data_IF_937867134858
#
_entry.id   IF_937867134858
#
_cell.length_a   1.000
_cell.length_b   1.000
_cell.length_c   1.000
_cell.angle_alpha   90.00
_cell.angle_beta   90.00
_cell.angle_gamma   90.00
#
_symmetry.space_group_name_H-M   'P 1'
#
loop_
_entity.id
_entity.type
_entity.pdbx_description
1 polymer ?
#
# COMPACT_ATOMS: atom_id res chain seq x y z
N UNK A 1 21.09 40.63 3.99
CA UNK A 1 20.66 39.58 5.31
C UNK A 1 19.65 38.54 4.88
N UNK A 2 18.64 38.52 4.37
CA UNK A 2 17.70 38.10 4.03
C UNK A 2 17.87 36.66 2.70
N UNK A 3 19.46 37.03 1.99
CA UNK A 3 19.62 35.79 1.08
C UNK A 3 20.55 34.86 2.17
N UNK A 4 21.29 34.97 2.79
CA UNK A 4 21.79 34.48 4.20
C UNK A 4 20.99 33.58 4.95
N UNK A 5 19.86 34.07 5.14
CA UNK A 5 19.00 33.71 6.03
C UNK A 5 18.06 32.67 5.01
N UNK A 6 17.47 32.84 3.60
CA UNK A 6 16.78 32.16 2.84
C UNK A 6 18.04 30.45 2.76
N UNK A 7 19.33 30.46 2.47
CA UNK A 7 20.14 29.86 2.53
C UNK A 7 20.58 29.02 4.10
N UNK A 8 20.30 29.56 5.34
CA UNK A 8 20.13 29.23 6.26
C UNK A 8 18.28 27.63 6.72
N UNK A 9 17.51 28.47 6.39
CA UNK A 9 16.30 27.89 6.24
C UNK A 9 16.46 26.31 4.88
N UNK A 10 16.99 26.91 3.78
CA UNK A 10 17.24 25.63 3.14
C UNK A 10 18.32 24.64 3.80
N UNK A 11 19.02 24.61 4.61
CA UNK A 11 19.33 23.80 5.06
C UNK A 11 18.74 23.03 6.22
N UNK A 12 17.99 24.08 7.28
CA UNK A 12 17.41 23.63 8.00
C UNK A 12 16.59 22.66 7.49
N UNK A 13 15.94 22.01 6.29
CA UNK A 13 15.13 21.18 6.21
C UNK A 13 15.88 20.24 6.21
N UNK A 14 17.42 19.54 6.31
CA UNK A 14 18.18 18.50 6.76
C UNK A 14 18.20 18.32 7.91
N UNK A 15 17.81 19.34 9.16
CA UNK A 15 18.14 18.95 10.46
C UNK A 15 18.17 17.33 11.15
N UNK A 16 16.83 16.96 10.49
CA UNK A 16 16.42 16.03 10.83
C UNK A 16 17.23 14.98 11.40
N UNK A 17 17.77 14.17 12.19
CA UNK A 17 18.36 12.90 11.81
C UNK A 17 17.92 11.88 11.71
N UNK A 18 18.40 11.24 10.62
CA UNK A 18 17.91 9.83 10.11
C UNK A 18 18.09 8.88 11.04
N UNK A 19 16.44 8.49 10.96
CA UNK A 19 16.60 7.83 12.52
C UNK A 19 16.87 6.39 12.00
N UNK A 20 18.57 5.98 12.69
CA UNK A 20 18.98 4.77 12.79
C UNK A 20 18.04 3.53 13.35
N UNK A 21 17.21 3.03 12.93
CA UNK A 21 16.63 2.30 12.99
C UNK A 21 17.03 1.21 12.10
N UNK A 22 17.96 0.36 13.05
CA UNK A 22 18.17 -1.37 11.93
C UNK A 22 16.96 -1.91 11.76
N UNK A 23 16.47 -2.52 10.85
CA UNK A 23 15.39 -3.72 10.63
C UNK A 23 16.69 -4.81 11.46
N UNK A 24 16.69 -5.11 12.42
CA UNK A 24 16.65 -6.24 13.35
C UNK A 24 15.88 -7.38 12.42
N UNK A 25 15.91 -8.35 11.68
CA UNK A 25 15.64 -9.50 11.20
C UNK A 25 16.71 -10.13 10.28
N UNK A 26 16.91 -11.68 10.31
CA UNK A 26 17.91 -12.59 10.25
C UNK A 26 16.99 -12.72 8.84
N UNK A 27 18.09 -12.62 8.03
CA UNK A 27 18.00 -12.56 6.48
C UNK A 27 17.16 -13.80 6.18
N UNK A 28 15.78 -13.29 5.39
CA UNK A 28 15.17 -14.90 4.30
C UNK A 28 15.35 -15.38 3.75
N UNK A 29 16.58 -14.80 3.39
CA UNK A 29 17.84 -15.34 2.59
C UNK A 29 18.63 -16.65 2.92
N UNK A 30 18.97 -16.74 3.92
CA UNK A 30 19.57 -18.17 4.47
C UNK A 30 18.85 -18.89 4.76
N UNK A 31 17.58 -18.69 4.89
CA UNK A 31 16.39 -19.64 4.72
C UNK A 31 15.82 -20.59 3.72
N UNK A 32 15.96 -18.97 2.45
CA UNK A 32 15.70 -19.84 1.24
C UNK A 32 16.95 -20.46 0.75
N UNK A 33 18.47 -20.18 0.91
CA UNK A 33 19.07 -20.83 0.67
C UNK A 33 19.54 -21.93 1.64
N UNK A 34 19.55 -22.06 2.53
CA UNK A 34 18.92 -23.25 3.24
C UNK A 34 17.67 -24.75 3.30
N UNK A 35 17.09 -24.29 2.36
CA UNK A 35 15.81 -24.87 1.71
C UNK A 35 16.28 -25.50 1.04
N UNK A 36 16.63 -25.23 -0.47
CA UNK A 36 17.24 -25.68 -1.22
C UNK A 36 18.42 -26.70 -1.46
N UNK A 37 19.08 -26.58 -0.19
CA UNK A 37 20.12 -28.33 -0.27
C UNK A 37 19.30 -29.36 0.21
N UNK A 38 18.45 -29.57 0.48
CA UNK A 38 17.71 -30.34 0.94
C UNK A 38 16.43 -31.16 -0.39
N UNK A 39 17.11 -32.17 -0.72
CA UNK A 39 16.86 -33.12 -2.37
C UNK A 39 15.96 -34.64 -1.53
N UNK A 40 14.90 -34.87 -1.87
CA UNK A 40 14.32 -36.40 -1.86
C UNK A 40 12.99 -36.40 -1.54
N UNK A 41 12.25 -35.52 -1.41
CA UNK A 41 10.83 -35.14 -1.06
C UNK A 41 9.61 -35.47 -2.63
N UNK A 42 8.25 -36.14 -1.97
CA UNK A 42 7.68 -37.25 -2.90
C UNK A 42 7.08 -35.87 -3.81
N UNK A 43 6.31 -35.80 -4.43
CA UNK A 43 6.00 -35.03 -5.90
C UNK A 43 4.55 -33.79 -4.66
N UNK A 44 4.19 -34.60 -4.26
CA UNK A 44 3.39 -33.32 -3.56
C UNK A 44 3.67 -32.57 -2.76
N UNK A 45 4.88 -33.06 -1.75
CA UNK A 45 6.01 -32.42 -1.37
C UNK A 45 6.67 -31.35 -2.16
N UNK A 46 7.07 -31.90 -2.94
CA UNK A 46 8.36 -31.26 -3.87
C UNK A 46 7.78 -30.11 -4.11
N UNK A 47 6.28 -30.10 -4.94
CA UNK A 47 5.28 -28.67 -5.05
C UNK A 47 4.97 -28.13 -4.29
N UNK A 48 5.02 -28.03 -3.40
CA UNK A 48 4.57 -27.77 -1.83
C UNK A 48 5.97 -26.66 -1.71
N UNK A 49 7.27 -27.32 -1.94
CA UNK A 49 8.37 -26.96 -1.05
C UNK A 49 8.55 -26.25 -2.35
N UNK A 50 8.63 -26.16 -3.51
CA UNK A 50 8.41 -25.07 -4.77
C UNK A 50 7.80 -24.15 -4.51
N UNK A 51 6.87 -23.89 -4.46
CA UNK A 51 5.95 -22.97 -4.26
C UNK A 51 6.46 -21.90 -3.05
N UNK A 52 6.80 -22.44 -1.75
CA UNK A 52 7.46 -21.79 -0.61
C UNK A 52 8.75 -21.70 -0.75
N UNK A 53 10.00 -21.98 -1.49
CA UNK A 53 11.16 -21.73 -2.10
C UNK A 53 10.69 -20.44 -2.69
N UNK A 54 9.88 -20.30 -3.65
CA UNK A 54 9.40 -18.93 -4.52
C UNK A 54 8.76 -18.10 -4.05
N UNK A 55 7.96 -17.87 -2.69
CA UNK A 55 7.37 -16.97 -1.79
C UNK A 55 8.58 -16.72 -1.40
N UNK A 56 9.77 -17.23 -0.52
CA UNK A 56 10.82 -16.78 0.11
C UNK A 56 11.30 -16.48 -0.74
N UNK A 57 11.79 -16.63 -1.96
CA UNK A 57 12.62 -15.89 -2.91
C UNK A 57 11.96 -14.43 -3.15
N UNK A 58 10.77 -14.45 -3.35
CA UNK A 58 9.96 -13.04 -3.52
C UNK A 58 9.94 -11.81 -2.19
N UNK A 59 10.43 -12.76 -1.25
CA UNK A 59 9.62 -11.62 0.71
C UNK A 59 11.54 -11.15 -0.03
N UNK A 60 12.72 -12.00 0.26
CA UNK A 60 13.72 -11.87 0.25
C UNK A 60 14.30 -10.95 -1.02
N UNK A 61 13.71 -10.76 -2.41
CA UNK A 61 14.00 -9.94 -3.22
C UNK A 61 12.85 -8.45 -2.63
N UNK A 62 11.91 -8.32 -2.10
CA UNK A 62 11.16 -7.40 -1.51
C UNK A 62 11.77 -6.61 -0.40
N UNK A 63 12.70 -7.65 0.25
CA UNK A 63 13.08 -6.85 1.67
C UNK A 63 14.82 -5.99 1.07
N UNK A 64 15.57 -6.85 -0.13
CA UNK A 64 16.19 -5.79 -0.62
C UNK A 64 15.85 -4.53 -1.06
N UNK A 65 14.83 -4.68 -1.61
CA UNK A 65 14.32 -3.58 -2.57
C UNK A 65 14.14 -2.44 -1.48
N UNK A 66 13.56 -2.76 -0.02
CA UNK A 66 13.38 -1.70 0.74
C UNK A 66 14.59 -1.19 1.84
N UNK A 67 15.75 -2.15 1.82
CA UNK A 67 16.54 -1.84 2.34
C UNK A 67 17.44 -0.79 1.08
N UNK A 68 17.26 -0.94 -0.48
CA UNK A 68 18.10 0.08 -1.40
C UNK A 68 17.34 1.00 -1.29
N UNK A 69 15.58 1.20 -1.05
CA UNK A 69 14.94 2.79 -1.13
C UNK A 69 14.86 2.97 0.17
N UNK A 70 15.58 2.83 1.74
CA UNK A 70 16.28 3.01 2.86
C UNK A 70 17.28 3.82 2.42
N UNK A 71 18.26 2.87 1.92
CA UNK A 71 19.79 3.53 2.24
C UNK A 71 19.73 5.07 1.07
N UNK A 72 18.74 4.76 -0.39
CA UNK A 72 18.97 5.65 -1.01
C UNK A 72 18.50 7.05 -0.76
N UNK A 73 17.23 7.05 0.62
CA UNK A 73 17.03 8.49 1.19
C UNK A 73 17.94 8.42 2.01
N UNK A 74 18.47 7.83 2.54
CA UNK A 74 19.71 8.13 3.72
C UNK A 74 20.97 9.00 3.13
N UNK A 75 21.41 8.77 1.86
CA UNK A 75 22.51 8.75 1.33
C UNK A 75 22.05 9.95 0.36
N UNK A 76 20.91 10.58 -0.09
CA UNK A 76 20.04 11.70 -0.47
C UNK A 76 20.39 13.10 0.67
N UNK A 77 19.85 12.34 1.79
CA UNK A 77 19.79 13.35 3.07
C UNK A 77 21.17 13.43 4.00
N UNK A 78 21.59 13.07 3.56
CA UNK A 78 23.32 13.15 4.05
C UNK A 78 24.06 14.33 3.04
N UNK A 79 23.48 13.75 1.54
CA UNK A 79 24.25 14.34 0.26
C UNK A 79 23.80 15.97 0.04
N UNK A 80 22.59 16.23 0.83
CA UNK A 80 22.00 17.66 1.11
C UNK A 80 22.25 18.11 1.53
N UNK A 81 22.35 17.21 2.97
CA UNK A 81 22.77 18.22 4.27
C UNK A 81 24.48 18.97 3.89
N UNK A 82 24.95 18.09 3.44
CA UNK A 82 26.64 18.56 3.05
C UNK A 82 26.26 19.39 2.00
N UNK A 83 25.96 19.45 1.22
CA UNK A 83 25.95 20.61 -0.28
C UNK A 83 25.28 22.02 0.52
N UNK A 84 24.35 22.11 1.48
CA UNK A 84 23.56 22.93 2.00
C UNK A 84 24.34 23.53 3.00
N UNK A 85 25.25 22.58 3.72
CA UNK A 85 26.25 23.30 4.13
C UNK A 85 27.17 24.43 3.96
N UNK A 86 27.86 23.49 2.95
CA UNK A 86 28.93 23.80 2.27
C UNK A 86 28.20 25.13 1.58
N UNK A 87 27.38 25.56 1.09
CA UNK A 87 27.18 26.82 0.33
C UNK A 87 26.76 27.66 1.57
N UNK A 88 25.91 27.75 2.63
CA UNK A 88 26.04 28.16 3.48
C UNK A 88 27.03 29.03 4.10
N UNK A 89 28.50 28.11 4.09
CA UNK A 89 29.77 28.33 5.11
C UNK A 89 30.30 29.25 3.91
N UNK A 90 29.86 28.96 2.68
CA UNK A 90 30.89 29.76 1.64
C UNK A 90 30.21 31.18 1.47
N UNK A 91 29.24 31.53 1.93
CA UNK A 91 28.13 32.28 2.09
C UNK A 91 28.59 33.60 2.96
N UNK A 92 28.94 32.61 4.05
CA UNK A 92 29.33 33.32 5.21
C UNK A 92 30.95 33.91 5.45
N UNK A 93 31.60 33.10 4.95
CA UNK A 93 33.17 33.48 4.56
C UNK A 93 33.15 34.36 3.72
N UNK A 94 32.50 34.86 2.67
CA UNK A 94 32.38 35.43 1.59
C UNK A 94 33.69 36.82 1.54
N UNK A 95 34.54 37.25 2.08
CA UNK A 95 35.33 38.29 1.88
C UNK A 95 35.46 38.98 0.78
N UNK A 96 34.63 39.95 0.01
CA UNK A 96 34.96 40.52 -1.27
C UNK A 96 35.88 41.94 -1.03
N UNK A 97 36.99 41.72 -1.65
CA UNK A 97 37.98 43.44 -1.18
C UNK A 97 37.53 44.22 -2.27
N UNK A 98 36.53 44.10 -3.14
CA UNK A 98 36.63 44.93 -3.81
C UNK A 98 34.22 45.16 -3.73
N UNK A 99 34.05 45.37 -2.60
CA UNK A 99 32.65 45.53 -2.63
C UNK A 99 32.24 47.04 -2.97
N UNK A 100 33.12 47.81 -2.72
CA UNK A 100 32.73 49.28 -3.05
C UNK A 100 32.92 49.98 -4.41
N UNK A 101 32.81 48.76 -5.18
CA UNK A 101 33.65 49.20 -7.18
C UNK A 101 32.05 48.57 -7.35
N UNK A 102 31.30 49.46 -8.35
CA UNK A 102 29.82 48.99 -8.77
C UNK A 102 30.83 47.70 -9.53
N UNK A 103 31.26 47.37 -10.20
CA UNK A 103 32.26 46.04 -10.45
C UNK A 103 32.25 44.93 -9.86
N UNK A 104 32.44 45.14 -8.63
CA UNK A 104 32.38 44.15 -7.05
C UNK A 104 31.19 44.36 -6.28
N UNK A 105 29.94 45.11 -6.44
CA UNK A 105 28.77 45.04 -6.29
C UNK A 105 28.43 43.73 -6.90
N UNK A 106 28.45 44.10 -7.93
CA UNK A 106 27.69 42.80 -9.27
C UNK A 106 28.28 41.63 -8.87
N UNK A 107 29.30 41.42 -9.00
CA UNK A 107 30.04 40.10 -8.33
C UNK A 107 29.49 39.37 -7.51
N UNK A 108 29.47 40.13 -6.05
CA UNK A 108 28.79 39.85 -4.64
C UNK A 108 27.48 39.58 -4.95
N UNK A 109 26.78 39.91 -5.74
CA UNK A 109 24.99 39.58 -6.47
C UNK A 109 25.25 38.86 -7.31
N UNK A 110 26.12 38.43 -8.49
CA UNK A 110 26.05 37.41 -9.20
C UNK A 110 26.80 35.78 -8.44
N UNK A 111 27.45 35.98 -7.22
CA UNK A 111 27.47 34.88 -6.51
C UNK A 111 26.51 34.55 -5.75
N UNK A 112 25.94 35.35 -4.68
CA UNK A 112 24.89 35.20 -3.70
C UNK A 112 23.58 34.03 -4.62
N UNK A 113 23.45 35.12 -6.30
CA UNK A 113 22.53 34.74 -7.16
C UNK A 113 22.41 32.86 -7.40
N UNK A 114 24.06 32.74 -7.80
CA UNK A 114 24.42 31.30 -7.95
C UNK A 114 24.47 30.46 -6.74
N UNK A 115 24.85 30.71 -5.45
CA UNK A 115 24.43 29.77 -4.26
C UNK A 115 22.81 29.85 -4.00
N UNK A 116 22.18 30.64 -4.45
CA UNK A 116 20.84 30.42 -3.96
C UNK A 116 19.93 29.33 -5.34
N UNK A 117 20.47 29.92 -6.04
CA UNK A 117 20.34 28.90 -7.38
C UNK A 117 20.27 27.26 -7.16
N UNK A 118 22.25 26.89 -6.70
CA UNK A 118 22.54 25.93 -6.28
C UNK A 118 21.32 25.11 -5.35
N UNK A 119 20.97 25.99 -4.31
CA UNK A 119 20.64 25.54 -2.95
C UNK A 119 19.27 25.31 -3.60
N UNK A 120 18.18 26.50 -4.30
CA UNK A 120 17.05 26.03 -4.78
C UNK A 120 16.88 24.59 -5.93
N UNK A 121 17.89 24.40 -6.96
CA UNK A 121 18.28 23.26 -7.19
C UNK A 121 17.99 22.30 -6.60
N UNK A 122 19.07 22.27 -5.75
CA UNK A 122 18.99 20.85 -4.54
C UNK A 122 17.87 20.52 -3.94
N UNK A 123 17.44 21.56 -2.98
CA UNK A 123 16.05 21.40 -2.62
C UNK A 123 14.40 21.09 -3.51
N UNK A 124 14.90 21.63 -4.72
CA UNK A 124 13.94 20.79 -5.44
C UNK A 124 14.11 19.45 -5.49
N UNK A 125 14.99 19.15 -6.42
CA UNK A 125 15.84 17.73 -6.58
C UNK A 125 15.08 16.54 -5.84
N UNK A 126 16.07 16.92 -4.36
CA UNK A 126 16.09 16.05 -3.15
C UNK A 126 14.05 15.75 -3.17
N UNK A 127 13.30 17.01 -3.29
CA UNK A 127 12.43 16.98 -3.24
C UNK A 127 11.27 15.70 -4.28
N UNK A 128 11.89 15.44 -4.99
CA UNK A 128 11.58 15.09 -6.19
C UNK A 128 11.84 13.50 -6.32
N UNK A 129 12.95 13.27 -5.62
CA UNK A 129 14.04 11.97 -5.24
C UNK A 129 13.11 11.57 -4.38
N UNK A 130 12.50 11.90 -3.20
CA UNK A 130 11.85 11.74 -1.93
C UNK A 130 10.43 11.69 -2.49
N UNK A 131 9.74 12.34 -3.52
CA UNK A 131 8.51 11.67 -4.15
C UNK A 131 8.59 10.33 -4.40
N UNK A 132 9.60 10.33 -5.23
CA UNK A 132 9.99 8.51 -6.10
C UNK A 132 10.15 7.51 -5.07
N UNK A 133 11.28 8.16 -3.89
CA UNK A 133 11.54 6.64 -3.04
C UNK A 133 9.86 6.64 -2.19
N UNK A 134 9.19 7.62 -2.01
CA UNK A 134 7.89 7.26 -1.55
C UNK A 134 6.98 6.46 -2.24
N UNK A 135 7.15 6.39 -3.33
CA UNK A 135 6.16 5.82 -4.14
C UNK A 135 7.32 4.14 -4.55
N UNK A 136 8.22 4.59 -4.41
CA UNK A 136 8.21 2.53 -3.98
C UNK A 136 7.82 1.92 -3.00
N UNK A 137 8.44 2.43 -2.00
CA UNK A 137 7.84 2.09 -0.52
C UNK A 137 6.28 1.58 -0.47
N UNK A 138 5.29 2.60 -1.58
CA UNK A 138 4.21 2.31 -1.30
C UNK A 138 3.34 1.45 -2.19
N UNK A 139 4.70 1.07 -3.41
CA UNK A 139 4.65 -0.01 -4.30
C UNK A 139 5.37 -1.40 -3.52
N UNK A 140 6.20 -1.67 -2.79
CA UNK A 140 6.51 -2.58 -1.90
C UNK A 140 5.78 -2.72 -0.65
N UNK A 141 4.50 -2.47 -0.03
CA UNK A 141 3.72 -2.25 0.49
C UNK A 141 2.49 -2.67 -0.36
N UNK A 142 2.55 -2.27 -1.18
CA UNK A 142 1.46 -3.24 -2.16
C UNK A 142 1.61 -4.66 -2.53
N UNK A 143 3.27 -5.14 -3.01
CA UNK A 143 3.60 -6.09 -3.33
C UNK A 143 3.34 -7.21 -2.32
N UNK A 144 3.71 -6.69 -0.86
CA UNK A 144 3.79 -7.67 0.58
C UNK A 144 2.62 -7.52 1.15
N UNK A 145 1.41 -6.70 0.94
CA UNK A 145 0.17 -6.89 0.39
C UNK A 145 -0.45 -7.86 -0.13
N UNK A 146 -0.16 -8.40 -1.59
CA UNK A 146 -0.03 -9.11 -2.06
C UNK A 146 -0.15 -10.07 -2.38
N UNK A 147 1.22 -10.37 -1.84
CA UNK A 147 1.90 -11.77 -1.75
C UNK A 147 1.25 -12.41 0.00
N UNK A 148 0.79 -11.44 0.88
CA UNK A 148 0.22 -11.63 2.16
C UNK A 148 -1.61 -12.28 1.68
N UNK A 149 -1.72 -11.71 0.83
CA UNK A 149 -3.19 -12.46 -0.10
C UNK A 149 -3.32 -13.46 -0.78
N UNK A 150 -2.14 -14.15 -1.45
CA UNK A 150 -1.92 -15.19 -2.02
C UNK A 150 -1.71 -16.38 -0.95
N UNK A 151 -2.05 -16.18 0.26
CA UNK A 151 -1.97 -16.90 1.17
C UNK A 151 -3.18 -17.25 2.28
N UNK A 152 -3.50 -16.15 1.87
CA UNK A 152 -5.68 -16.73 2.46
C UNK A 152 -6.06 -17.63 1.26
N UNK A 153 -7.04 -18.49 2.00
CA UNK A 153 -7.60 -19.36 0.95
C UNK A 153 -8.88 -18.70 -0.20
N UNK A 154 -8.35 -19.69 -1.34
CA UNK A 154 -9.35 -18.72 -2.01
C UNK A 154 -10.81 -20.09 -2.61
N UNK A 155 -11.80 -20.03 -2.82
CA UNK A 155 -13.19 -21.21 -3.05
C UNK A 155 -14.04 -20.85 -2.04
N UNK A 156 -15.09 -21.80 -2.11
CA UNK A 156 -16.28 -21.81 -1.58
C UNK A 156 -15.96 -21.82 -0.10
N UNK A 157 -14.87 -22.53 0.50
CA UNK A 157 -15.15 -23.02 1.98
C UNK A 157 -14.47 -21.87 2.80
N UNK A 158 -13.34 -21.10 1.94
CA UNK A 158 -13.07 -20.08 2.57
C UNK A 158 -13.72 -18.68 2.63
N UNK A 159 -14.58 -18.56 1.75
CA UNK A 159 -15.51 -17.61 1.81
C UNK A 159 -16.93 -18.01 3.04
N UNK A 160 -17.73 -18.76 2.68
CA UNK A 160 -18.15 -19.49 4.06
C UNK A 160 -17.37 -19.48 5.30
N UNK A 161 -16.26 -19.84 5.40
CA UNK A 161 -15.51 -19.82 6.71
C UNK A 161 -15.40 -17.83 6.84
N UNK A 162 -15.41 -16.96 6.03
CA UNK A 162 -15.08 -15.62 6.28
C UNK A 162 -16.55 -14.79 6.41
N UNK A 163 -17.39 -15.54 5.73
CA UNK A 163 -19.25 -15.11 5.99
C UNK A 163 -19.27 -15.12 7.90
N UNK A 164 -18.96 -16.75 8.44
CA UNK A 164 -19.24 -16.89 9.56
C UNK A 164 -18.35 -16.31 10.83
N UNK A 165 -17.19 -15.71 9.77
CA UNK A 165 -16.49 -14.81 11.14
C UNK A 165 -16.72 -13.15 10.85
N UNK A 166 -17.53 -12.57 9.95
CA UNK A 166 -18.01 -11.52 9.70
C UNK A 166 -19.30 -11.23 10.70
N UNK A 167 -20.27 -12.28 10.35
CA UNK A 167 -21.44 -12.54 11.70
C UNK A 167 -21.66 -12.70 13.01
N UNK A 168 -20.09 -13.40 13.38
CA UNK A 168 -19.89 -13.38 14.46
C UNK A 168 -18.98 -11.77 14.80
N UNK A 169 -18.26 -11.19 14.19
CA UNK A 169 -17.67 -9.59 14.23
C UNK A 169 -19.01 -8.80 14.27
N UNK A 170 -20.17 -8.85 13.92
CA UNK A 170 -21.45 -7.88 13.69
C UNK A 170 -22.35 -8.53 14.66
N UNK A 171 -21.86 -9.40 15.59
CA UNK A 171 -22.94 -9.91 16.50
C UNK A 171 -23.89 -10.73 16.15
N UNK A 172 -24.15 -10.98 15.28
CA UNK A 172 -25.29 -11.89 14.45
C UNK A 172 -25.09 -13.61 14.80
N UNK A 173 -25.85 -14.06 15.80
CA UNK A 173 -25.87 -14.67 16.90
C UNK A 173 -26.79 -15.74 16.47
N UNK A 174 -28.22 -15.30 15.99
CA UNK A 174 -29.67 -16.10 15.57
C UNK A 174 -29.05 -17.13 14.88
N UNK A 175 -29.24 -18.11 15.05
CA UNK A 175 -29.38 -19.02 13.55
C UNK A 175 -29.99 -18.94 12.55
N UNK A 176 -31.12 -18.22 12.79
CA UNK A 176 -32.29 -18.49 11.54
C UNK A 176 -31.42 -17.59 10.49
N UNK A 177 -31.19 -16.19 11.43
CA UNK A 177 -30.31 -14.85 10.93
C UNK A 177 -29.38 -15.25 9.93
N UNK A 178 -28.23 -16.06 10.65
CA UNK A 178 -27.02 -16.18 10.03
C UNK A 178 -26.99 -17.41 8.76
N UNK A 179 -28.34 -18.31 9.04
CA UNK A 179 -28.49 -18.85 7.77
C UNK A 179 -29.00 -18.28 6.77
N UNK A 180 -29.59 -17.16 6.70
CA UNK A 180 -30.16 -16.03 5.98
C UNK A 180 -29.21 -15.49 4.96
N UNK A 181 -28.92 -15.05 5.77
CA UNK A 181 -26.96 -14.14 5.40
C UNK A 181 -26.22 -15.11 4.75
N UNK A 182 -25.77 -16.11 5.48
CA UNK A 182 -25.14 -17.67 4.84
C UNK A 182 -25.08 -17.99 3.38
N UNK A 183 -26.67 -18.21 3.13
CA UNK A 183 -26.88 -18.66 2.03
C UNK A 183 -26.92 -17.12 0.85
N UNK A 184 -27.01 -16.20 1.44
CA UNK A 184 -27.31 -14.76 -0.01
C UNK A 184 -26.14 -14.39 -0.09
N UNK A 185 -25.13 -14.43 1.05
CA UNK A 185 -23.91 -13.82 0.25
C UNK A 185 -22.81 -15.18 -0.42
N UNK A 186 -23.23 -15.99 0.01
CA UNK A 186 -22.66 -17.28 -0.66
C UNK A 186 -22.97 -17.21 -2.11
N UNK A 187 -24.74 -17.10 -2.27
CA UNK A 187 -24.98 -16.86 -4.20
C UNK A 187 -24.60 -15.57 -4.73
N UNK A 188 -24.51 -14.60 -3.92
CA UNK A 188 -23.40 -13.38 -4.82
C UNK A 188 -21.76 -13.98 -4.71
N UNK A 189 -21.25 -14.21 -4.02
CA UNK A 189 -19.59 -14.42 -3.80
C UNK A 189 -19.71 -15.62 -5.12
N UNK A 190 -21.14 -16.59 -5.55
CA UNK A 190 -20.62 -17.60 -6.40
C UNK A 190 -20.66 -16.90 -7.55
N UNK A 191 -21.70 -15.79 -7.96
CA UNK A 191 -21.86 -15.05 -9.28
C UNK A 191 -21.45 -14.44 -9.39
N UNK A 192 -20.65 -13.54 -8.55
CA UNK A 192 -19.33 -12.26 -8.68
C UNK A 192 -18.08 -12.62 -9.04
N UNK A 193 -17.43 -13.61 -8.38
CA UNK A 193 -16.42 -14.00 -8.79
C UNK A 193 -16.07 -15.78 -8.33
N UNK A 194 -17.34 -16.06 -8.58
CA UNK A 194 -16.74 -17.90 -8.45
C UNK A 194 -16.04 -18.18 -7.15
N UNK A 195 -16.11 -17.60 -6.04
CA UNK A 195 -15.50 -16.89 -5.01
C UNK A 195 -14.05 -17.26 -4.96
N UNK A 196 -13.91 -16.59 -6.05
CA UNK A 196 -11.97 -15.59 -6.23
C UNK A 196 -12.35 -14.56 -5.46
N UNK A 197 -11.04 -14.91 -4.35
CA UNK A 197 -11.06 -13.23 -3.41
C UNK A 197 -9.87 -12.72 -4.00
N UNK A 198 -8.91 -13.12 -5.21
CA UNK A 198 -8.16 -12.37 -6.22
C UNK A 198 -9.07 -11.77 -6.87
N UNK A 199 -10.17 -11.68 -7.41
CA UNK A 199 -10.61 -11.41 -8.77
C UNK A 199 -10.70 -10.39 -8.95
N UNK A 200 -10.20 -9.37 -10.24
CA UNK A 200 -9.92 -8.29 -10.81
C UNK A 200 -10.67 -7.95 -11.98
N UNK A 201 -12.23 -7.31 -11.78
CA UNK A 201 -12.62 -7.18 -13.33
C UNK A 201 -12.02 -5.69 -13.94
N UNK A 202 -11.27 -6.36 -14.84
CA UNK A 202 -10.38 -5.04 -15.84
C UNK A 202 -10.94 -4.24 -17.25
N UNK A 203 -12.44 -4.63 -17.28
CA UNK A 203 -12.88 -4.31 -18.55
C UNK A 203 -13.93 -3.47 -18.45
N UNK A 204 -14.87 -3.09 -17.27
CA UNK A 204 -15.94 -2.70 -17.02
C UNK A 204 -15.55 -0.79 -17.06
N UNK A 205 -16.77 -0.57 -17.00
CA UNK A 205 -16.26 1.52 -16.66
C UNK A 205 -15.77 1.60 -15.60
N UNK A 206 -15.87 0.88 -14.46
CA UNK A 206 -15.01 0.95 -13.54
C UNK A 206 -14.05 0.73 -13.36
N UNK A 207 -13.13 -0.30 -14.54
CA UNK A 207 -11.89 -0.27 -14.30
C UNK A 207 -11.53 1.08 -15.26
N UNK A 208 -12.13 1.36 -16.20
CA UNK A 208 -11.63 2.39 -16.97
C UNK A 208 -11.48 3.51 -16.29
N UNK A 209 -12.06 3.88 -15.28
CA UNK A 209 -12.38 4.88 -14.21
C UNK A 209 -11.12 4.67 -13.20
N UNK A 210 -10.23 3.79 -13.50
CA UNK A 210 -9.20 3.81 -12.56
C UNK A 210 -9.36 2.72 -11.14
N UNK A 211 -10.89 2.55 -11.14
CA UNK A 211 -11.27 2.07 -9.69
C UNK A 211 -12.20 0.48 -9.85
N UNK A 212 -11.43 -0.32 -10.57
CA UNK A 212 -11.50 -2.01 -10.85
C UNK A 212 -12.53 -2.05 -10.05
N UNK A 213 -13.57 -3.17 -10.16
CA UNK A 213 -14.26 -4.18 -8.61
C UNK A 213 -13.31 -5.60 -8.88
N UNK A 214 -13.21 -5.49 -7.42
CA UNK A 214 -12.22 -6.86 -6.94
C UNK A 214 -12.54 -7.85 -5.58
N UNK A 215 -12.46 -8.92 -5.49
CA UNK A 215 -12.63 -9.58 -4.81
C UNK A 215 -13.59 -10.25 -4.66
N UNK A 216 -14.02 -11.17 -3.60
CA UNK A 216 -15.11 -12.34 -3.87
C UNK A 216 -16.66 -11.62 -4.10
N UNK A 217 -16.52 -10.64 -3.70
CA UNK A 217 -18.31 -9.53 -3.63
C UNK A 217 -18.18 -8.71 -4.69
N UNK A 218 -16.58 -8.59 -5.34
CA UNK A 218 -16.72 -7.54 -6.58
C UNK A 218 -16.73 -5.77 -5.86
N UNK A 219 -16.18 -5.72 -5.10
CA UNK A 219 -16.18 -4.60 -4.41
C UNK A 219 -15.46 -3.12 -5.52
N UNK A 220 -15.81 -2.05 -6.04
CA UNK A 220 -14.91 -0.87 -5.84
C UNK A 220 -14.23 -0.75 -4.64
N UNK A 221 -13.11 0.02 -4.90
CA UNK A 221 -12.14 0.39 -3.44
C UNK A 221 -12.70 1.66 -2.66
N UNK A 222 -13.71 2.49 -3.53
CA UNK A 222 -14.06 3.80 -2.55
C UNK A 222 -15.39 3.49 -2.32
N UNK A 223 -16.17 2.17 -2.43
CA UNK A 223 -17.59 1.10 -1.74
C UNK A 223 -16.97 0.96 -0.61
N UNK A 224 -15.86 -0.19 -0.93
CA UNK A 224 -15.01 -0.66 0.32
C UNK A 224 -14.50 0.16 1.72
N UNK A 225 -13.75 1.09 1.12
CA UNK A 225 -13.11 2.27 2.22
C UNK A 225 -14.34 2.62 2.77
N UNK A 226 -15.80 2.68 2.41
CA UNK A 226 -16.92 3.92 3.00
C UNK A 226 -17.81 2.82 3.90
N UNK A 227 -17.87 2.05 3.54
CA UNK A 227 -18.37 0.80 4.63
C UNK A 227 -17.82 -0.50 4.88
N UNK A 228 -16.16 -0.15 5.44
CA UNK A 228 -15.30 -0.86 5.82
C UNK A 228 -15.36 -1.13 7.17
N UNK A 229 -15.55 -2.21 7.86
CA UNK A 229 -15.45 -2.81 9.69
C UNK A 229 -14.22 -2.52 10.06
N UNK A 230 -14.69 -1.04 11.19
CA UNK A 230 -13.41 -0.67 12.00
C UNK A 230 -12.99 -2.64 12.75
N UNK A 231 -11.52 -2.36 12.65
CA UNK A 231 -11.19 -3.98 13.62
C UNK A 231 -10.47 -4.80 12.47
N UNK A 232 -10.84 -4.75 11.19
CA UNK A 232 -10.61 -5.92 10.09
C UNK A 232 -9.70 -5.41 9.37
N UNK A 233 -9.49 -5.80 8.03
CA UNK A 233 -8.04 -5.70 7.52
C UNK A 233 -8.65 -4.64 6.51
N UNK A 234 -7.98 -3.47 6.39
CA UNK A 234 -7.99 -2.82 5.05
C UNK A 234 -7.45 -2.79 3.64
N UNK A 235 -7.85 -4.40 3.48
CA UNK A 235 -7.31 -4.76 2.11
C UNK A 235 -8.77 -5.55 1.75
N UNK A 236 -9.35 -5.12 0.50
CA UNK A 236 -10.25 -5.28 -0.21
C UNK A 236 -10.56 -6.92 -1.07
N UNK A 237 -9.04 -7.31 -0.86
CA UNK A 237 -8.72 -8.23 -0.94
C UNK A 237 -8.88 -9.44 -0.02
N UNK A 238 -9.27 -8.82 1.30
CA UNK A 238 -9.05 -10.12 2.71
C UNK A 238 -10.70 -10.05 2.81
N UNK A 239 -11.04 -11.51 2.77
CA UNK A 239 -12.49 -12.13 2.55
C UNK A 239 -13.57 -11.69 3.83
N UNK A 240 -12.85 -11.26 5.17
CA UNK A 240 -13.85 -11.32 6.47
C UNK A 240 -13.86 -9.86 6.47
N UNK A 241 -12.97 -8.72 6.11
CA UNK A 241 -12.98 -7.31 5.72
C UNK A 241 -14.06 -7.03 4.62
N UNK A 242 -14.44 -8.19 3.67
CA UNK A 242 -15.35 -7.63 2.23
C UNK A 242 -16.65 -8.62 3.56
N UNK A 243 -16.47 -9.26 3.46
CA UNK A 243 -17.72 -9.84 4.37
C UNK A 243 -18.40 -8.96 5.11
N UNK A 244 -17.71 -8.50 6.30
CA UNK A 244 -18.33 -7.31 6.98
C UNK A 244 -19.07 -6.21 6.08
N UNK A 245 -18.18 -5.57 5.12
CA UNK A 245 -18.42 -4.46 4.64
C UNK A 245 -19.67 -4.88 3.53
N UNK A 246 -19.64 -5.89 3.05
CA UNK A 246 -20.74 -6.27 2.22
C UNK A 246 -22.27 -6.76 3.15
N UNK A 247 -22.09 -6.79 4.75
CA UNK A 247 -23.19 -6.84 5.96
C UNK A 247 -23.78 -5.05 5.88
N UNK A 248 -22.65 -4.28 6.05
CA UNK A 248 -22.46 -2.93 6.38
C UNK A 248 -23.44 -2.43 5.08
N UNK A 249 -23.01 -2.62 4.26
CA UNK A 249 -23.29 -1.41 2.67
C UNK A 249 -25.19 -2.73 2.40
N UNK A 250 -25.26 -3.52 2.66
CA UNK A 250 -26.70 -4.23 2.31
C UNK A 250 -27.55 -3.62 2.85
N UNK A 251 -26.76 -3.47 4.47
CA UNK A 251 -28.03 -2.66 5.25
C UNK A 251 -28.10 -1.17 5.12
N UNK A 252 -27.32 -0.64 5.14
CA UNK A 252 -27.44 0.95 4.46
C UNK A 252 -27.59 1.48 3.45
N UNK A 253 -27.06 0.77 2.11
CA UNK A 253 -27.86 1.21 1.09
C UNK A 253 -28.79 0.53 0.85
N UNK A 254 -29.16 -0.95 1.00
CA UNK A 254 -30.31 -1.61 0.28
C UNK A 254 -31.65 -1.52 1.65
N UNK A 255 -31.54 -1.00 2.50
CA UNK A 255 -32.17 -1.49 3.78
C UNK A 255 -32.34 -2.87 4.23
N UNK A 256 -31.54 -3.55 3.96
CA UNK A 256 -31.74 -4.95 4.09
C UNK A 256 -31.57 -5.07 6.01
N UNK A 257 -32.54 -5.59 6.33
CA UNK A 257 -32.87 -5.64 7.71
C UNK A 257 -31.78 -6.83 8.57
N UNK A 258 -31.66 -6.67 9.74
CA UNK A 258 -30.04 -7.42 10.24
C UNK A 258 -30.21 -8.88 10.79
N UNK A 259 -31.63 -9.60 10.09
CA UNK A 259 -32.22 -10.42 10.07
C UNK A 259 -31.49 -11.70 8.75
N UNK A 260 -31.69 -10.35 7.90
CA UNK A 260 -31.80 -10.77 6.39
C UNK A 260 -32.83 -11.69 6.42
N UNK A 261 -33.82 -11.32 6.78
CA UNK A 261 -35.28 -11.77 6.54
C UNK A 261 -35.44 -11.63 5.06
N UNK A 262 -35.31 -9.97 4.33
CA UNK A 262 -35.45 -9.11 3.22
C UNK A 262 -34.41 -9.36 2.21
N UNK A 263 -33.40 -10.22 2.64
CA UNK A 263 -32.27 -9.91 1.97
C UNK A 263 -32.32 -10.21 -0.09
N UNK A 264 -32.70 -11.24 -0.11
CA UNK A 264 -33.39 -11.61 -1.68
C UNK A 264 -34.36 -10.36 -2.26
N UNK A 265 -35.14 -9.94 -1.59
CA UNK A 265 -35.70 -8.82 -1.96
C UNK A 265 -35.17 -7.85 -2.60
N UNK A 266 -34.17 -7.62 -1.60
CA UNK A 266 -33.49 -6.12 -1.46
C UNK A 266 -32.67 -5.94 -2.77
N UNK A 267 -31.76 -7.63 -2.57
CA UNK A 267 -30.48 -7.34 -3.57
C UNK A 267 -30.49 -8.59 -4.35
N UNK A 268 -31.10 -8.42 -5.77
CA UNK A 268 -31.37 -9.56 -6.74
C UNK A 268 -30.07 -9.96 -6.74
N UNK A 269 -29.22 -10.20 -6.76
CA UNK A 269 -27.78 -10.86 -6.92
C UNK A 269 -28.14 -12.08 -5.38
N UNK A 270 -28.97 -11.64 -4.29
CA UNK A 270 -28.31 -12.77 -3.29
C UNK A 270 -30.02 -13.95 -3.61
N UNK A 271 -30.71 -13.50 -4.58
CA UNK A 271 -32.02 -14.30 -4.92
C UNK A 271 -31.77 -15.26 -5.43
N UNK A 272 -31.83 -16.43 -5.88
CA UNK A 272 -32.11 -17.81 -6.14
C UNK A 272 -33.00 -18.11 -7.47
N UNK A 273 -33.55 -17.43 -7.31
CA UNK A 273 -34.86 -17.53 -8.18
C UNK A 273 -34.62 -16.07 -9.56
N UNK A 274 -33.84 -15.79 -9.00
CA UNK A 274 -34.16 -14.50 -10.45
C UNK A 274 -32.83 -14.89 -11.00
N UNK A 275 -32.13 -14.30 -12.08
CA UNK A 275 -30.94 -14.58 -12.72
C UNK A 275 -30.17 -13.79 -12.65
N UNK A 276 -29.02 -13.84 -12.22
CA UNK A 276 -28.02 -13.20 -12.09
C UNK A 276 -28.07 -11.26 -13.41
N UNK A 277 -27.73 -10.46 -11.82
CA UNK A 277 -27.98 -9.39 -12.70
C UNK A 277 -26.60 -8.51 -13.61
N UNK A 278 -26.49 -8.95 -14.66
CA UNK A 278 -24.92 -8.24 -15.38
C UNK A 278 -25.03 -6.85 -15.11
N UNK A 279 -23.77 -6.63 -15.01
CA UNK A 279 -22.96 -5.18 -14.46
C UNK A 279 -23.19 -4.15 -16.20
#
# INVERSE_FOLDING_TARGET
MQAVAALSRAHNLYAGTAAGGGIGGAPAQAYAEAIKRHVGLPAAAAARSGAAITHLARLAHADRALEQTITAARTDHAYGRAATRANLDAALTDKTPAADTPMGRREVAARMAARLRAQHRRVAGSRRRAKLLALRLRRLHYLQRRSMHSNQGSGRAAVTAAIRKALDIKGIHDPAARARWERGMDLVARRESNYDANAVNGWDSNAARGTPSKGAWQFIAPTFAAYHQPGTSRDIHNLVAQACAFINYAMDRYGVAVDASNLADRIQQADPHRAPKGY
#
